data_IF_538260411848
#
_entry.id   IF_538260411848
#
_cell.length_a   1.000
_cell.length_b   1.000
_cell.length_c   1.000
_cell.angle_alpha   90.00
_cell.angle_beta   90.00
_cell.angle_gamma   90.00
#
_symmetry.space_group_name_H-M   'P 1'
#
loop_
_entity.id
_entity.type
_entity.pdbx_description
1 polymer ?
#
# COMPACT_ATOMS: atom_id res chain seq x y z
N UNK A 1 12.41 21.66 -3.35
CA UNK A 1 12.99 20.45 -4.08
C UNK A 1 11.85 19.33 -4.66
N UNK A 2 11.00 20.11 -5.28
CA UNK A 2 9.66 18.99 -5.83
C UNK A 2 10.03 18.51 -7.40
N UNK A 3 10.89 19.19 -7.94
CA UNK A 3 11.56 18.82 -9.38
C UNK A 3 12.04 17.82 -9.92
N UNK A 4 13.35 17.42 -9.10
CA UNK A 4 13.91 16.28 -9.07
C UNK A 4 12.88 14.97 -8.22
N UNK A 5 12.61 15.24 -7.63
CA UNK A 5 11.26 13.96 -7.18
C UNK A 5 10.84 13.62 -7.96
N UNK A 6 9.86 14.38 -8.83
CA UNK A 6 8.73 13.87 -9.94
C UNK A 6 9.30 13.97 -11.17
N UNK A 7 10.68 13.90 -11.13
CA UNK A 7 11.76 13.31 -12.53
C UNK A 7 11.60 12.11 -12.31
N UNK A 8 12.55 11.74 -10.44
CA UNK A 8 13.02 10.43 -9.74
C UNK A 8 11.82 9.46 -9.96
N UNK A 9 10.94 9.24 -9.63
CA UNK A 9 9.50 8.67 -9.31
C UNK A 9 9.26 7.76 -10.29
N UNK A 10 9.26 8.29 -11.88
CA UNK A 10 8.77 7.69 -12.86
C UNK A 10 10.55 6.46 -13.14
N UNK A 11 10.95 6.77 -12.85
CA UNK A 11 12.06 5.92 -12.77
C UNK A 11 12.28 5.26 -11.82
N UNK A 12 12.14 5.10 -10.44
CA UNK A 12 11.99 4.14 -9.37
C UNK A 12 11.17 3.73 -9.54
N UNK A 13 9.61 3.63 -10.13
CA UNK A 13 8.53 2.81 -10.47
C UNK A 13 9.09 1.68 -11.60
N UNK A 14 9.86 1.97 -13.04
CA UNK A 14 10.46 1.17 -13.97
C UNK A 14 11.58 0.77 -12.93
N UNK A 15 12.17 0.33 -11.83
CA UNK A 15 13.36 -0.29 -12.18
C UNK A 15 13.30 -1.17 -10.39
N UNK A 16 12.23 -0.31 -9.79
CA UNK A 16 12.55 -1.13 -8.43
C UNK A 16 10.35 -0.54 -8.13
N UNK A 17 9.62 -1.03 -8.65
CA UNK A 17 8.27 -1.04 -8.04
C UNK A 17 7.40 -0.74 -6.96
N UNK A 18 8.12 -2.79 -6.83
CA UNK A 18 7.87 -3.27 -5.47
C UNK A 18 8.30 -2.60 -3.65
N UNK A 19 9.88 -1.96 -3.88
CA UNK A 19 10.35 -1.73 -2.99
C UNK A 19 10.04 0.46 -3.22
N UNK A 20 9.63 0.94 -4.04
CA UNK A 20 8.68 1.97 -3.84
C UNK A 20 7.61 1.94 -3.72
N UNK A 21 6.82 1.01 -4.09
CA UNK A 21 5.29 0.78 -3.10
C UNK A 21 5.83 0.50 -1.46
N UNK A 22 6.62 -0.17 -1.18
CA UNK A 22 6.70 -0.59 -0.08
C UNK A 22 7.40 0.55 1.12
N UNK A 23 8.16 1.82 -0.12
CA UNK A 23 8.57 2.69 1.03
C UNK A 23 7.52 3.63 0.75
N UNK A 24 7.06 4.07 0.09
CA UNK A 24 5.91 5.06 0.07
C UNK A 24 4.51 4.11 0.94
N UNK A 25 4.23 2.85 0.83
CA UNK A 25 3.15 2.40 1.96
C UNK A 25 3.58 2.35 3.41
N UNK A 26 4.64 2.50 3.60
CA UNK A 26 5.44 2.45 5.05
C UNK A 26 5.34 3.99 5.15
N UNK A 27 5.92 5.02 4.56
CA UNK A 27 6.27 6.23 4.70
C UNK A 27 4.05 7.00 4.82
N UNK A 28 3.09 6.69 4.30
CA UNK A 28 1.71 6.53 4.59
C UNK A 28 1.30 6.35 5.50
N UNK A 29 1.35 5.16 6.59
CA UNK A 29 0.83 4.92 7.63
C UNK A 29 1.99 5.89 8.67
N UNK A 30 3.59 6.04 8.38
CA UNK A 30 3.66 6.40 9.26
C UNK A 30 2.99 8.15 9.70
N UNK A 31 2.90 8.37 8.30
CA UNK A 31 2.15 9.88 8.31
C UNK A 31 0.58 9.87 9.04
N UNK A 32 0.24 8.73 8.60
CA UNK A 32 -1.31 8.37 9.18
C UNK A 32 -1.38 8.20 10.59
N UNK A 33 0.25 8.26 11.36
CA UNK A 33 0.06 8.26 12.86
C UNK A 33 0.33 6.45 13.09
N UNK A 34 0.32 5.77 12.75
CA UNK A 34 0.49 4.52 12.70
C UNK A 34 1.99 3.77 13.19
N UNK A 35 2.45 3.35 14.32
CA UNK A 35 3.51 2.76 14.58
C UNK A 35 4.14 1.59 13.97
N UNK A 36 4.99 2.44 13.12
CA UNK A 36 6.02 1.09 12.04
C UNK A 36 6.58 -0.17 12.93
N UNK A 37 6.69 0.40 14.21
CA UNK A 37 7.75 -0.96 15.33
C UNK A 37 6.64 -2.34 14.76
N UNK A 38 5.28 -2.12 14.94
CA UNK A 38 4.55 -2.99 15.33
C UNK A 38 4.08 -3.64 13.84
N UNK A 39 4.48 -3.60 12.47
CA UNK A 39 4.01 -3.66 11.73
C UNK A 39 5.45 -3.72 11.15
N UNK A 40 5.51 -5.44 11.02
CA UNK A 40 6.65 -6.55 9.94
C UNK A 40 6.84 -5.85 8.75
N UNK A 41 7.70 -5.88 8.47
CA UNK A 41 8.12 -5.49 7.15
C UNK A 41 7.70 -6.47 6.22
N UNK A 42 7.78 -7.15 6.40
CA UNK A 42 7.60 -8.83 5.33
C UNK A 42 5.72 -8.15 5.17
N UNK A 43 4.82 -8.03 6.13
CA UNK A 43 3.30 -7.24 5.77
C UNK A 43 3.25 -5.96 5.30
N UNK A 44 4.04 -5.14 4.90
CA UNK A 44 4.37 -4.14 4.08
C UNK A 44 4.58 -4.23 2.60
N UNK A 45 5.71 -5.55 2.65
CA UNK A 45 6.18 -6.34 1.33
C UNK A 45 5.15 -6.72 0.94
N UNK A 46 4.16 -7.86 1.90
CA UNK A 46 3.39 -8.61 0.52
C UNK A 46 2.12 -7.16 0.40
N UNK A 47 1.48 -6.58 1.21
CA UNK A 47 0.20 -5.64 0.29
C UNK A 47 1.13 -4.73 -0.21
N UNK A 48 2.53 -4.33 -0.35
CA UNK A 48 2.95 -3.70 -1.27
C UNK A 48 3.02 -4.12 -3.02
N UNK A 49 3.45 -5.60 -2.84
CA UNK A 49 3.43 -6.59 -3.97
C UNK A 49 2.30 -6.84 -4.68
N UNK A 50 1.07 -6.96 -3.72
CA UNK A 50 -0.16 -7.06 -4.53
C UNK A 50 -0.33 -5.89 -4.84
N UNK A 51 -0.40 -4.86 -4.39
CA UNK A 51 -1.09 -2.86 -5.07
C UNK A 51 -0.14 -2.88 -6.68
N UNK A 52 1.10 -3.63 -6.65
CA UNK A 52 1.67 -3.60 -8.11
C UNK A 52 1.24 -4.70 -8.81
N UNK A 53 0.75 -5.76 -8.15
CA UNK A 53 0.71 -7.14 -9.09
C UNK A 53 -0.69 -6.60 -9.73
N UNK A 54 -1.91 -5.74 -8.77
CA UNK A 54 -3.46 -5.22 -9.41
C UNK A 54 -2.92 -4.38 -10.56
N UNK A 55 -2.01 -3.42 -10.37
CA UNK A 55 -1.67 -2.37 -11.30
C UNK A 55 -0.97 -2.88 -12.50
N UNK A 56 -0.21 -3.64 -12.33
CA UNK A 56 0.25 -4.71 -13.48
C UNK A 56 -0.62 -5.45 -14.15
N UNK A 57 -1.96 -5.67 -13.59
CA UNK A 57 -3.04 -6.17 -14.15
C UNK A 57 -4.05 -5.18 -15.17
N UNK A 58 -4.50 -4.25 -14.49
CA UNK A 58 -5.40 -3.25 -14.45
C UNK A 58 -4.78 -2.17 -16.08
N UNK A 59 -3.64 -1.54 -15.71
CA UNK A 59 -3.23 -0.77 -16.24
C UNK A 59 -2.37 -0.99 -16.88
N UNK A 60 -2.22 -2.10 -17.99
CA UNK A 60 -0.86 -2.31 -19.36
C UNK A 60 -0.55 -0.86 -19.96
N UNK A 61 -1.79 -0.67 -20.27
CA UNK A 61 -1.34 0.59 -21.95
C UNK A 61 -1.68 1.85 -21.06
N UNK A 62 -1.41 2.04 -19.58
CA UNK A 62 -1.63 3.05 -19.51
C UNK A 62 -0.26 4.00 -19.00
N UNK A 63 -0.06 5.32 -19.24
CA UNK A 63 1.09 6.06 -19.28
C UNK A 63 1.65 5.96 -17.70
N UNK A 64 3.24 6.69 -17.67
CA UNK A 64 3.89 6.04 -16.17
C UNK A 64 3.09 7.20 -15.23
N UNK A 65 2.85 8.60 -15.40
CA UNK A 65 2.19 9.04 -14.87
C UNK A 65 0.80 8.47 -14.26
N UNK A 66 0.05 8.56 -14.87
CA UNK A 66 -1.14 8.04 -14.30
C UNK A 66 -1.50 6.11 -13.72
N UNK A 67 0.09 5.53 -14.18
CA UNK A 67 0.72 4.35 -13.20
C UNK A 67 0.78 5.14 -11.30
N UNK A 68 1.47 6.07 -11.60
CA UNK A 68 1.76 6.49 -10.40
C UNK A 68 0.54 7.57 -9.58
N UNK A 69 -0.02 7.86 -10.08
CA UNK A 69 -1.27 8.54 -9.71
C UNK A 69 -2.04 7.23 -9.17
N UNK A 70 -1.90 6.48 -9.61
CA UNK A 70 -3.17 5.36 -9.64
C UNK A 70 -2.38 4.24 -8.23
N UNK A 71 -1.02 4.29 -8.41
CA UNK A 71 -0.30 3.62 -7.36
C UNK A 71 -0.18 4.52 -5.74
N UNK A 72 -0.56 5.87 -6.08
CA UNK A 72 -0.26 6.65 -4.65
C UNK A 72 -1.74 6.33 -4.64
N UNK A 73 -3.03 6.33 -4.68
CA UNK A 73 -4.31 6.01 -4.57
C UNK A 73 -4.56 4.97 -3.38
N UNK A 74 -3.94 3.39 -4.75
CA UNK A 74 -3.70 2.21 -4.04
C UNK A 74 -3.46 2.18 -2.92
N UNK A 75 -2.36 2.92 -2.55
CA UNK A 75 -1.12 3.40 -1.43
C UNK A 75 -2.13 4.01 -0.37
N UNK A 76 -2.56 4.93 -0.38
CA UNK A 76 -3.62 5.68 0.68
C UNK A 76 -4.65 4.54 0.92
N UNK A 77 -5.18 4.03 0.22
CA UNK A 77 -6.42 3.39 0.47
C UNK A 77 -6.43 2.06 1.32
N UNK A 78 -4.78 1.48 0.98
CA UNK A 78 -4.32 0.08 1.95
C UNK A 78 -4.01 0.64 3.14
N UNK A 79 -3.42 2.09 2.88
CA UNK A 79 -2.84 2.49 4.54
C UNK A 79 -4.15 3.27 5.58
N UNK A 80 -5.02 3.47 4.93
CA UNK A 80 -6.27 3.90 5.68
C UNK A 80 -6.54 2.70 6.25
N UNK A 81 -6.87 1.41 5.21
CA UNK A 81 -7.53 0.74 5.74
C UNK A 81 -6.83 0.15 6.83
N UNK A 82 -5.18 -0.36 6.71
CA UNK A 82 -4.50 -0.93 7.65
C UNK A 82 -4.90 0.18 9.18
N UNK A 83 -4.72 1.39 8.98
CA UNK A 83 -5.13 1.68 10.34
C UNK A 83 -6.22 2.00 10.81
N UNK A 84 -7.41 1.68 10.24
CA UNK A 84 -8.75 1.61 10.80
C UNK A 84 -8.85 -0.27 11.15
N UNK A 85 -8.28 -1.48 10.68
CA UNK A 85 -7.82 -2.24 10.91
C UNK A 85 -7.30 -2.73 12.50
N UNK A 86 -5.90 -1.70 12.46
CA UNK A 86 -4.97 -1.52 13.70
C UNK A 86 -6.22 -1.51 14.86
N UNK A 87 -6.68 0.05 14.80
CA UNK A 87 -7.52 0.59 16.01
C UNK A 87 -8.61 0.21 15.87
N UNK A 88 -9.49 -0.64 15.09
CA UNK A 88 -10.59 -1.66 15.30
C UNK A 88 -11.49 -0.32 15.01
N UNK A 89 -11.53 0.42 13.93
CA UNK A 89 -12.26 1.14 13.62
C UNK A 89 -13.57 0.56 12.81
N UNK A 90 -13.49 -0.61 12.19
CA UNK A 90 -14.36 -1.04 11.67
C UNK A 90 -15.54 -1.47 12.36
N UNK A 91 -16.66 -0.69 12.51
CA UNK A 91 -18.09 -1.26 13.32
C UNK A 91 -18.99 -2.09 13.40
N UNK A 92 -19.07 -2.48 11.50
CA UNK A 92 -20.11 -2.97 10.86
C UNK A 92 -19.57 -3.68 9.74
N UNK A 93 -20.23 -4.89 9.71
CA UNK A 93 -19.82 -5.82 8.71
C UNK A 93 -20.34 -5.43 7.31
N UNK A 94 -20.70 -4.77 7.36
CA UNK A 94 -21.07 -3.87 5.90
C UNK A 94 -19.44 -3.25 5.28
N UNK A 95 -18.77 -2.73 6.29
CA UNK A 95 -17.76 -2.12 5.95
C UNK A 95 -16.46 -2.85 5.71
N UNK A 96 -16.91 -4.45 5.53
CA UNK A 96 -16.18 -5.25 5.21
C UNK A 96 -16.03 -5.65 4.08
N UNK A 97 -15.43 -4.54 2.35
CA UNK A 97 -15.68 -4.79 1.48
C UNK A 97 -14.73 -6.22 0.97
N UNK A 98 -14.99 -7.09 -0.39
CA UNK A 98 -13.55 -7.82 -0.74
C UNK A 98 -12.27 -7.50 -0.25
N UNK A 99 -11.77 -6.12 -0.95
CA UNK A 99 -11.07 -5.66 -0.64
C UNK A 99 -10.04 -5.53 0.97
N UNK A 100 -11.21 -4.90 1.65
CA UNK A 100 -10.77 -4.31 3.36
C UNK A 100 -10.32 -6.10 4.06
N UNK A 101 -11.34 -7.30 3.39
CA UNK A 101 -10.90 -9.14 3.91
C UNK A 101 -9.76 -9.46 3.07
N UNK A 102 -9.78 -8.59 2.23
CA UNK A 102 -8.29 -9.47 1.51
C UNK A 102 -6.95 -9.03 2.45
N UNK A 103 -7.21 -7.22 2.79
CA UNK A 103 -5.88 -6.57 3.61
C UNK A 103 -6.16 -7.39 5.04
N UNK A 104 -7.26 -7.41 5.49
CA UNK A 104 -7.30 -8.11 6.55
C UNK A 104 -6.86 -9.23 7.10
N UNK A 105 -6.97 -10.20 5.92
CA UNK A 105 -6.49 -11.41 5.85
C UNK A 105 -4.49 -11.56 5.56
N UNK A 106 -4.00 -10.66 4.94
CA UNK A 106 -2.68 -10.62 5.13
C UNK A 106 -2.03 -10.31 5.96
N UNK A 107 -2.98 -9.35 6.96
CA UNK A 107 -2.50 -8.64 8.37
C UNK A 107 -2.74 -9.90 9.16
N UNK A 108 -3.98 -10.35 9.35
CA UNK A 108 -4.07 -11.87 9.91
C UNK A 108 -2.92 -12.88 9.91
N UNK A 109 -2.56 -13.56 8.56
CA UNK A 109 -1.52 -14.05 8.34
C UNK A 109 -0.30 -13.86 8.93
N UNK A 110 0.21 -12.57 9.25
CA UNK A 110 1.74 -11.93 9.47
C UNK A 110 1.29 -11.61 10.98
N UNK A 111 0.14 -11.37 11.49
CA UNK A 111 0.03 -11.65 13.28
C UNK A 111 0.30 -12.86 13.89
N UNK A 112 -0.14 -13.95 13.43
CA UNK A 112 -0.28 -15.58 13.53
C UNK A 112 1.27 -15.93 13.36
N UNK A 113 2.15 -15.24 12.61
CA UNK A 113 3.44 -15.55 12.17
C UNK A 113 4.39 -14.95 12.98
N UNK A 114 4.08 -14.58 14.14
CA UNK A 114 4.74 -13.62 15.31
C UNK A 114 5.09 -14.44 16.37
#
# INVERSE_FOLDING_TARGET
MKILHMIWLPFAYWFSPYKLANNALRGTLKNYGVNLAVIPNSLSQEISKNIIDIQKMTNQNSSVFKKLHDLQILIDFNAITMKKIINHEFKYEYEFTPEIEHIKNIMLKHAIKR
#
